data_IF_199978047371
#
_entry.id   IF_199978047371
#
_cell.length_a   1.000
_cell.length_b   1.000
_cell.length_c   1.000
_cell.angle_alpha   90.00
_cell.angle_beta   90.00
_cell.angle_gamma   90.00
#
_symmetry.space_group_name_H-M   'P 1'
#
loop_
_entity.id
_entity.type
_entity.pdbx_description
1 polymer ?
#
# COMPACT_ATOMS: atom_id res chain seq x y z
N UNK A 1 -18.14 -8.64 13.12
CA UNK A 1 -16.99 -8.74 11.12
C UNK A 1 -17.07 -7.56 11.07
N UNK A 2 -16.08 -6.57 10.76
CA UNK A 2 -16.41 -5.31 9.52
C UNK A 2 -15.99 -5.77 8.41
N UNK A 3 -16.44 -5.46 7.32
CA UNK A 3 -16.10 -6.21 5.98
C UNK A 3 -15.98 -4.53 5.36
N UNK A 4 -14.82 -4.42 4.26
CA UNK A 4 -14.59 -3.20 3.94
C UNK A 4 -13.24 -3.27 2.82
N UNK A 5 -14.04 -3.10 1.46
CA UNK A 5 -13.25 -3.28 0.25
C UNK A 5 -12.44 -1.82 -0.10
N UNK A 6 -11.42 -1.58 -0.91
CA UNK A 6 -10.58 -0.71 -1.53
C UNK A 6 -10.12 -1.05 -2.83
N UNK A 7 -10.11 -0.22 -3.96
CA UNK A 7 -9.35 -0.28 -4.90
C UNK A 7 -8.35 0.87 -5.21
N UNK A 8 -6.77 0.25 -5.68
CA UNK A 8 -5.81 0.83 -5.57
C UNK A 8 -5.12 0.52 -7.28
N UNK A 9 -5.32 1.52 -8.33
CA UNK A 9 -4.94 1.21 -9.55
C UNK A 9 -3.52 0.55 -9.59
N UNK A 10 -2.88 0.18 -10.69
CA UNK A 10 -1.67 -0.32 -10.81
C UNK A 10 -0.86 0.91 -11.49
N UNK A 11 0.45 1.17 -11.19
CA UNK A 11 1.36 1.86 -11.72
C UNK A 11 2.34 1.24 -12.59
N UNK A 12 2.39 1.89 -14.11
CA UNK A 12 3.84 2.12 -14.74
C UNK A 12 4.64 3.11 -14.54
N UNK A 13 5.78 2.97 -13.93
CA UNK A 13 6.86 3.93 -13.83
C UNK A 13 7.97 3.39 -15.27
N UNK A 14 7.85 4.86 -16.24
CA UNK A 14 8.18 4.85 -17.44
C UNK A 14 10.32 5.27 -17.24
N UNK A 15 10.64 6.69 -16.56
CA UNK A 15 11.88 6.72 -16.00
C UNK A 15 11.78 6.99 -14.31
N UNK A 16 12.76 6.75 -13.71
CA UNK A 16 13.44 6.78 -12.38
C UNK A 16 14.92 7.34 -12.11
N UNK A 17 14.91 7.79 -10.85
CA UNK A 17 15.89 7.72 -10.23
C UNK A 17 15.64 7.65 -8.51
N UNK A 18 16.16 6.88 -8.48
CA UNK A 18 16.71 6.57 -6.60
C UNK A 18 16.94 7.85 -5.51
N UNK A 19 16.10 8.34 -4.59
CA UNK A 19 16.79 9.34 -3.48
C UNK A 19 16.13 8.47 -2.34
N UNK A 20 17.54 7.73 -1.84
CA UNK A 20 17.05 6.75 -0.69
C UNK A 20 18.02 6.78 0.56
N UNK A 21 18.80 8.25 0.22
CA UNK A 21 20.12 9.09 1.33
C UNK A 21 19.58 9.06 2.93
N UNK A 22 17.93 9.53 2.74
CA UNK A 22 17.87 9.70 4.18
C UNK A 22 17.80 8.23 5.23
N UNK A 23 17.88 8.53 6.17
CA UNK A 23 17.61 7.13 7.34
C UNK A 23 15.78 6.67 7.29
N UNK A 24 15.31 8.01 8.01
CA UNK A 24 13.68 8.06 7.72
C UNK A 24 13.00 7.78 6.89
N UNK A 25 12.52 6.12 6.48
CA UNK A 25 11.88 5.42 5.43
C UNK A 25 10.98 6.56 4.44
N UNK A 26 9.80 7.54 5.31
CA UNK A 26 9.17 8.30 5.23
C UNK A 26 9.99 9.42 3.86
N UNK A 27 10.96 9.60 3.71
CA UNK A 27 11.93 10.26 3.01
C UNK A 27 12.67 9.96 1.94
N UNK A 28 12.30 8.43 2.21
CA UNK A 28 13.21 7.89 0.75
C UNK A 28 11.84 7.95 0.12
N UNK A 29 12.42 7.81 -1.40
CA UNK A 29 11.50 7.81 -2.45
C UNK A 29 12.31 7.60 -3.93
N UNK A 30 11.48 7.61 -4.81
CA UNK A 30 12.38 7.99 -6.20
C UNK A 30 11.47 9.05 -7.10
N UNK A 31 12.54 10.08 -7.80
CA UNK A 31 11.97 11.02 -8.60
C UNK A 31 11.69 10.10 -10.15
N UNK A 32 10.84 10.56 -10.70
CA UNK A 32 10.91 10.15 -12.29
C UNK A 32 9.33 10.06 -12.59
N UNK A 33 9.03 9.60 -13.44
CA UNK A 33 7.62 9.69 -14.04
C UNK A 33 7.24 8.65 -14.42
N UNK A 34 5.41 8.39 -14.69
CA UNK A 34 4.22 7.23 -14.99
C UNK A 34 3.49 8.01 -14.91
N UNK A 35 2.74 6.70 -15.28
CA UNK A 35 1.12 6.85 -15.39
C UNK A 35 0.67 5.75 -14.75
N UNK A 36 -0.65 5.98 -13.91
CA UNK A 36 -1.68 4.70 -13.56
C UNK A 36 -2.18 4.23 -14.75
N UNK A 37 -3.11 2.66 -14.33
CA UNK A 37 -4.03 2.35 -15.17
C UNK A 37 -5.06 1.93 -14.29
N UNK A 38 -6.33 1.85 -15.44
CA UNK A 38 -7.73 1.71 -14.87
C UNK A 38 -7.59 0.91 -14.43
N UNK A 39 -6.63 -0.19 -14.38
CA UNK A 39 -6.76 -1.72 -13.74
C UNK A 39 -5.58 -1.92 -12.70
N UNK A 40 -6.21 -2.63 -11.62
CA UNK A 40 -5.21 -2.38 -10.68
C UNK A 40 -5.55 -3.68 -9.39
N UNK A 41 -5.69 -3.40 -8.03
CA UNK A 41 -5.77 -4.46 -7.04
C UNK A 41 -7.51 -3.74 -6.42
N UNK A 42 -8.01 -5.33 -6.31
CA UNK A 42 -9.10 -4.34 -5.25
C UNK A 42 -8.52 -5.49 -3.95
N UNK A 43 -8.53 -4.56 -2.82
CA UNK A 43 -8.26 -5.05 -1.66
C UNK A 43 -9.85 -5.53 -0.65
N UNK A 44 -9.90 -6.57 -0.62
CA UNK A 44 -10.86 -6.61 0.58
C UNK A 44 -10.48 -6.99 1.92
N UNK A 45 -10.81 -6.30 3.11
CA UNK A 45 -10.24 -6.93 4.37
C UNK A 45 -11.82 -7.14 5.05
N UNK A 46 -11.88 -8.13 6.21
CA UNK A 46 -12.40 -8.68 7.24
C UNK A 46 -11.46 -8.33 8.51
N UNK A 47 -12.45 -7.68 9.70
CA UNK A 47 -11.87 -7.71 10.55
C UNK A 47 -13.09 -7.69 11.89
N UNK A 48 -12.54 -8.78 13.01
CA UNK A 48 -13.04 -9.25 13.84
C UNK A 48 -12.47 -9.26 14.90
N UNK A 49 -13.23 -8.85 16.04
CA UNK A 49 -12.20 -8.74 17.59
C UNK A 49 -11.87 -9.97 17.76
N UNK A 50 -10.88 -10.43 18.46
CA UNK A 50 -10.34 -11.64 19.06
C UNK A 50 -9.08 -11.51 19.91
N UNK A 51 -9.17 -13.02 20.88
CA UNK A 51 -7.86 -12.94 21.98
C UNK A 51 -6.51 -12.53 21.40
N UNK A 52 -6.50 -12.76 20.50
CA UNK A 52 -4.87 -13.59 19.88
C UNK A 52 -4.82 -12.77 17.99
N UNK A 53 -3.95 -12.21 17.83
CA UNK A 53 -3.84 -11.72 16.54
C UNK A 53 -3.44 -13.10 15.54
N UNK A 54 -4.90 -13.24 14.74
CA UNK A 54 -4.72 -13.69 13.30
C UNK A 54 -4.75 -13.06 12.28
N UNK A 55 -3.83 -13.73 11.22
CA UNK A 55 -3.69 -12.97 9.84
C UNK A 55 -3.87 -13.98 8.89
N UNK A 56 -4.79 -14.42 8.07
CA UNK A 56 -4.66 -14.71 6.66
C UNK A 56 -4.54 -13.71 5.56
N UNK A 57 -4.10 -14.40 4.42
CA UNK A 57 -3.48 -13.24 3.43
C UNK A 57 -3.75 -14.47 2.00
N UNK A 58 -4.70 -14.33 1.14
CA UNK A 58 -4.95 -14.41 0.31
C UNK A 58 -4.67 -13.90 -1.23
N UNK A 59 -4.19 -14.08 -2.38
CA UNK A 59 -4.26 -13.39 -3.39
C UNK A 59 -5.15 -13.86 -4.23
N UNK A 60 -5.88 -13.73 -5.44
CA UNK A 60 -6.69 -14.67 -6.40
C UNK A 60 -7.32 -15.56 -5.94
N UNK A 61 -7.45 -15.55 -4.82
CA UNK A 61 -7.92 -16.93 -4.28
C UNK A 61 -7.24 -18.22 -3.80
N UNK A 62 -5.73 -17.52 -3.34
CA UNK A 62 -4.52 -18.64 -3.01
C UNK A 62 -4.40 -18.19 -1.94
N UNK A 63 -3.84 -18.97 -0.70
CA UNK A 63 -3.17 -18.32 0.00
C UNK A 63 -1.76 -18.07 -0.44
N UNK A 64 -1.56 -16.15 0.40
CA UNK A 64 0.10 -16.06 0.22
C UNK A 64 0.63 -15.78 1.38
N UNK A 65 1.99 -15.78 1.74
CA UNK A 65 2.75 -14.91 2.32
C UNK A 65 2.15 -13.28 2.29
N UNK A 66 2.58 -12.70 1.33
CA UNK A 66 2.61 -11.39 1.02
C UNK A 66 3.47 -9.79 2.08
N UNK A 67 4.66 -10.69 2.37
CA UNK A 67 5.66 -10.00 3.21
C UNK A 67 4.70 -8.13 3.06
N UNK A 68 5.07 -8.01 2.14
CA UNK A 68 4.80 -6.44 2.10
C UNK A 68 3.20 -5.93 2.88
N UNK A 69 2.24 -6.92 2.37
CA UNK A 69 0.82 -6.94 3.83
C UNK A 69 1.04 -6.85 5.20
N UNK A 70 1.96 -8.09 5.36
CA UNK A 70 1.54 -8.99 6.65
C UNK A 70 3.04 -7.29 7.31
N UNK A 71 3.72 -6.78 6.75
CA UNK A 71 4.56 -5.66 7.61
C UNK A 71 3.29 -4.67 7.60
N UNK A 72 2.90 -4.25 6.84
CA UNK A 72 1.46 -3.13 6.71
C UNK A 72 1.25 -3.41 7.84
N UNK A 73 0.39 -4.96 8.27
CA UNK A 73 -0.62 -5.25 8.95
C UNK A 73 0.05 -4.96 10.93
N UNK A 74 1.44 -5.40 10.60
CA UNK A 74 2.27 -5.47 12.00
C UNK A 74 2.86 -3.49 12.13
N UNK A 75 2.64 -2.67 11.11
CA UNK A 75 2.22 -1.19 11.56
C UNK A 75 1.09 -0.60 12.32
N UNK A 76 0.18 -0.97 11.52
CA UNK A 76 -1.13 -1.07 11.76
C UNK A 76 -1.59 -1.19 13.56
N UNK A 77 -0.98 -2.81 13.85
CA UNK A 77 -1.20 -3.49 14.97
C UNK A 77 -0.93 -2.09 15.92
N UNK A 78 0.42 -1.68 15.76
CA UNK A 78 0.76 -0.53 16.94
C UNK A 78 0.14 0.65 17.29
N UNK A 79 -1.47 0.36 16.14
CA UNK A 79 -2.13 1.89 16.65
C UNK A 79 -3.48 1.13 17.49
N UNK A 80 -3.36 0.03 17.43
CA UNK A 80 -4.51 -0.63 18.46
C UNK A 80 -4.32 -1.49 19.54
N UNK A 81 -5.04 -1.38 20.40
CA UNK A 81 -5.15 -1.57 21.47
C UNK A 81 -5.43 -3.22 21.62
N UNK A 82 -6.42 -3.72 20.95
CA UNK A 82 -6.90 -4.93 21.14
C UNK A 82 -6.63 -5.72 19.83
N UNK A 83 -6.05 -7.35 19.97
CA UNK A 83 -6.09 -7.85 19.04
C UNK A 83 -6.83 -7.90 17.71
N UNK A 84 -7.12 -8.24 16.79
CA UNK A 84 -7.91 -8.51 15.92
C UNK A 84 -7.49 -10.09 14.64
N UNK A 85 -8.89 -10.94 14.81
CA UNK A 85 -8.21 -11.80 13.71
C UNK A 85 -8.53 -10.96 12.24
N UNK A 86 -7.78 -11.02 11.17
CA UNK A 86 -7.51 -9.94 9.95
C UNK A 86 -7.64 -11.14 8.71
N UNK A 87 -8.57 -11.34 7.66
CA UNK A 87 -8.89 -11.77 6.81
C UNK A 87 -8.45 -11.06 5.61
N UNK A 88 -7.44 -11.06 4.70
CA UNK A 88 -7.01 -9.98 3.35
C UNK A 88 -7.26 -11.02 2.44
N UNK A 89 -7.62 -10.34 1.39
CA UNK A 89 -8.49 -10.97 0.13
C UNK A 89 -7.56 -9.97 -1.16
N UNK A 90 -6.55 -10.03 -2.01
CA UNK A 90 -6.15 -9.06 -3.26
C UNK A 90 -6.69 -9.55 -4.47
N UNK A 91 -7.64 -9.22 -5.38
CA UNK A 91 -7.96 -9.53 -6.35
C UNK A 91 -7.03 -8.94 -7.43
N UNK A 92 -6.30 -9.34 -8.33
CA UNK A 92 -5.10 -8.79 -8.91
C UNK A 92 -5.83 -9.03 -10.33
N UNK A 93 -5.90 -8.01 -10.82
CA UNK A 93 -6.21 -7.97 -12.62
C UNK A 93 -5.14 -7.41 -13.44
N UNK A 94 -4.04 -7.73 -13.12
CA UNK A 94 -2.76 -7.79 -13.67
C UNK A 94 -1.62 -8.81 -13.50
N UNK A 95 -0.53 -9.50 -14.54
CA UNK A 95 0.31 -10.40 -14.47
C UNK A 95 1.05 -9.56 -13.23
N UNK A 96 1.42 -10.91 -12.15
CA UNK A 96 1.98 -10.47 -11.00
C UNK A 96 3.44 -10.56 -11.20
N UNK A 97 4.49 -9.68 -10.64
CA UNK A 97 5.76 -10.04 -10.80
C UNK A 97 6.22 -8.85 -12.72
N UNK A 98 5.30 -8.77 -13.38
CA UNK A 98 5.33 -8.00 -14.21
C UNK A 98 5.33 -6.68 -14.08
N UNK A 99 6.17 -5.70 -13.14
CA UNK A 99 6.24 -4.67 -13.19
C UNK A 99 5.02 -3.58 -13.10
N UNK A 100 3.76 -3.90 -12.64
CA UNK A 100 2.76 -3.08 -12.69
C UNK A 100 2.27 -2.49 -11.65
N UNK A 101 3.52 -2.73 -10.91
CA UNK A 101 3.44 -1.52 -9.13
C UNK A 101 2.40 -2.68 -8.10
N UNK A 102 1.80 -4.00 -8.42
CA UNK A 102 0.55 -4.27 -7.92
C UNK A 102 0.52 -4.51 -6.81
N UNK A 103 2.25 -4.40 -6.52
CA UNK A 103 2.57 -4.74 -4.49
C UNK A 103 2.10 -3.19 -3.89
N UNK A 104 2.42 -1.93 -4.32
CA UNK A 104 2.17 -0.77 -4.18
C UNK A 104 0.81 -0.77 -4.31
N UNK A 105 -0.37 -0.68 -5.09
CA UNK A 105 -1.43 -0.83 -5.16
C UNK A 105 -2.12 -2.43 -4.08
N UNK A 106 -1.73 -2.92 -4.12
CA UNK A 106 -1.99 -4.30 -2.84
C UNK A 106 -1.69 -3.35 -1.26
N UNK A 107 -0.61 -2.69 -0.84
CA UNK A 107 -0.65 -1.79 0.10
C UNK A 107 -1.05 -0.80 0.31
N UNK A 108 -1.26 0.48 -0.62
CA UNK A 108 -2.34 1.13 -0.31
C UNK A 108 -3.98 0.96 -0.21
N UNK A 109 -4.65 -0.43 -0.92
CA UNK A 109 -5.68 -0.69 -0.99
C UNK A 109 -5.90 -1.46 0.20
N UNK A 110 -4.94 -2.26 1.05
CA UNK A 110 -5.00 -2.80 2.10
C UNK A 110 -4.92 -1.88 3.53
N UNK A 111 -3.95 -0.52 3.31
CA UNK A 111 -3.87 0.13 4.07
C UNK A 111 -5.04 1.61 4.14
N UNK A 112 -5.56 1.85 2.99
CA UNK A 112 -7.18 2.23 3.23
C UNK A 112 -8.11 1.54 3.71
N UNK A 113 -8.33 0.04 3.23
CA UNK A 113 -9.39 -0.41 3.82
C UNK A 113 -9.13 -1.14 5.44
N UNK A 114 -7.80 -0.88 5.67
CA UNK A 114 -7.89 -1.22 7.59
C UNK A 114 -7.96 0.03 8.03
N UNK A 115 -7.48 1.12 7.38
CA UNK A 115 -8.06 2.07 8.59
C UNK A 115 -9.40 2.65 8.57
N UNK A 116 -10.10 2.44 7.36
CA UNK A 116 -11.90 2.29 7.49
C UNK A 116 -11.89 1.43 8.85
N UNK A 117 -11.71 0.06 8.32
CA UNK A 117 -12.12 -1.46 8.98
C UNK A 117 -11.75 -1.16 10.56
N UNK A 118 -11.11 -0.62 10.65
CA UNK A 118 -10.56 -0.28 12.44
C UNK A 118 -11.51 0.84 12.66
N UNK A 119 -11.61 1.94 11.93
CA UNK A 119 -12.20 3.21 12.14
C UNK A 119 -11.01 3.54 13.25
N UNK A 120 -10.24 3.97 12.52
CA UNK A 120 -8.41 4.72 13.07
C UNK A 120 -8.75 6.30 12.83
N UNK A 121 -9.48 7.00 11.96
CA UNK A 121 -9.61 8.34 11.41
C UNK A 121 -8.67 8.99 11.03
N UNK A 122 -7.58 7.74 10.65
CA UNK A 122 -6.15 8.40 9.25
C UNK A 122 -6.65 9.36 8.61
N UNK A 123 -6.11 9.99 7.90
CA UNK A 123 -6.53 10.86 6.20
C UNK A 123 -5.56 9.94 5.57
N UNK A 124 -6.35 10.46 4.38
CA UNK A 124 -5.87 9.56 3.05
C UNK A 124 -4.47 9.12 3.36
N UNK A 125 -3.82 10.45 3.17
CA UNK A 125 -2.12 10.81 3.03
C UNK A 125 -1.50 10.10 3.93
N UNK A 126 -2.23 10.07 5.56
CA UNK A 126 -1.41 9.20 6.40
C UNK A 126 -1.45 7.71 6.35
N UNK A 127 -2.76 7.25 5.87
CA UNK A 127 -3.29 5.70 5.51
C UNK A 127 -2.15 5.04 4.36
N UNK A 128 -1.76 6.01 3.08
CA UNK A 128 -0.84 5.82 2.36
C UNK A 128 0.97 6.06 2.66
N UNK A 129 0.79 6.66 3.19
CA UNK A 129 2.47 6.78 4.38
C UNK A 129 2.50 5.39 5.24
N UNK A 130 1.66 4.70 5.35
CA UNK A 130 2.07 3.30 6.02
C UNK A 130 1.85 2.52 5.47
N UNK A 131 1.22 2.56 3.89
CA UNK A 131 1.61 1.81 2.44
C UNK A 131 3.54 1.87 2.23
N UNK A 132 3.51 3.23 1.92
CA UNK A 132 4.66 3.20 1.64
C UNK A 132 5.84 3.00 2.82
N UNK A 133 5.90 3.56 3.82
CA UNK A 133 6.56 2.43 4.89
C UNK A 133 6.41 1.35 4.41
N UNK A 134 5.49 0.49 4.57
CA UNK A 134 5.96 -1.36 4.25
C UNK A 134 6.68 -1.69 2.95
N UNK A 135 6.23 -1.09 2.05
CA UNK A 135 7.15 -0.70 0.71
C UNK A 135 8.40 -0.89 0.61
N UNK A 136 8.88 0.19 1.41
CA UNK A 136 10.16 0.49 1.91
C UNK A 136 10.92 -0.11 2.78
N UNK A 137 10.00 -0.79 3.66
CA UNK A 137 10.85 -1.65 4.57
C UNK A 137 10.75 -2.82 4.12
N UNK A 138 10.12 -3.51 2.99
CA UNK A 138 10.34 -4.39 2.37
C UNK A 138 11.42 -4.57 1.20
N UNK A 139 11.73 -3.37 0.65
CA UNK A 139 12.69 -2.82 -0.57
C UNK A 139 11.79 -3.55 -1.61
N UNK A 140 10.63 -3.53 -1.76
CA UNK A 140 9.40 -3.54 -3.18
C UNK A 140 9.62 -2.23 -4.23
N UNK A 141 9.37 -1.21 -3.11
CA UNK A 141 8.72 0.12 -4.13
C UNK A 141 9.31 1.26 -3.42
N UNK A 142 9.80 2.22 -4.46
CA UNK A 142 9.90 3.77 -3.86
C UNK A 142 9.48 5.00 -4.30
N UNK A 143 8.54 4.38 -5.23
CA UNK A 143 7.88 5.79 -5.82
C UNK A 143 6.48 4.81 -6.80
N UNK A 144 6.07 3.78 -6.23
CA UNK A 144 4.80 3.31 -6.67
C UNK A 144 3.47 3.76 -5.95
N UNK A 145 3.58 3.14 -4.59
CA UNK A 145 2.35 3.87 -3.56
C UNK A 145 1.97 5.70 -3.93
N UNK A 146 3.04 6.67 -3.69
CA UNK A 146 2.84 7.78 -4.33
C UNK A 146 2.16 8.11 -5.27
N UNK A 147 2.60 7.46 -6.58
CA UNK A 147 1.69 7.41 -7.80
C UNK A 147 0.19 7.28 -7.75
N UNK A 148 0.21 5.99 -6.99
CA UNK A 148 -1.14 5.50 -7.27
C UNK A 148 -2.20 6.02 -6.27
N UNK A 149 -1.47 6.88 -5.50
CA UNK A 149 -2.05 7.50 -4.65
C UNK A 149 -3.05 8.23 -5.02
N UNK A 150 -2.42 9.38 -6.01
CA UNK A 150 -3.29 10.42 -7.10
C UNK A 150 -3.58 10.06 -8.22
N UNK A 151 -2.99 9.05 -8.66
CA UNK A 151 -3.08 8.26 -10.10
C UNK A 151 -3.16 9.60 -11.11
N UNK A 152 -3.32 8.92 -12.23
CA UNK A 152 -2.93 10.11 -13.69
C UNK A 152 -2.01 9.25 -14.41
N UNK A 153 -1.41 10.36 -15.03
CA UNK A 153 0.28 10.50 -15.51
C UNK A 153 0.58 11.43 -14.34
N UNK A 154 1.79 10.99 -14.07
CA UNK A 154 2.52 11.83 -13.12
C UNK A 154 4.06 11.94 -13.15
N UNK A 155 4.65 13.43 -12.67
CA UNK A 155 5.94 13.50 -12.61
C UNK A 155 6.25 13.00 -10.75
N UNK A 156 7.19 12.90 -10.47
CA UNK A 156 7.44 12.32 -9.05
C UNK A 156 8.68 13.56 -9.13
N UNK A 157 9.02 14.55 -8.93
CA UNK A 157 9.78 15.67 -8.66
C UNK A 157 10.31 16.54 -7.28
N UNK A 158 9.94 15.40 -6.27
CA UNK A 158 10.18 15.42 -4.81
C UNK A 158 10.21 14.08 -4.37
N UNK A 159 11.40 13.53 -3.77
CA UNK A 159 11.31 11.82 -3.38
C UNK A 159 10.47 11.86 -1.77
N UNK A 160 9.78 10.79 -1.98
CA UNK A 160 9.07 10.46 -0.22
C UNK A 160 7.73 9.94 -0.69
N UNK A 161 7.37 9.72 0.84
CA UNK A 161 5.82 9.19 0.88
C UNK A 161 4.95 10.14 0.69
N UNK A 162 3.72 9.89 0.01
CA UNK A 162 2.97 10.97 -0.11
C UNK A 162 2.61 12.14 1.07
N UNK A 163 2.51 13.27 0.91
CA UNK A 163 2.75 13.94 1.91
C UNK A 163 4.39 15.04 2.46
N UNK A 164 5.26 13.91 2.06
CA UNK A 164 6.66 14.14 2.02
C UNK A 164 7.40 14.01 0.58
N UNK A 165 7.02 13.52 -0.36
CA UNK A 165 7.33 13.43 -1.59
C UNK A 165 6.01 14.34 -2.67
N UNK A 166 6.29 15.21 -3.70
CA UNK A 166 5.33 15.56 -4.61
C UNK A 166 5.84 14.98 -5.91
N UNK A 167 4.29 15.42 -6.46
CA UNK A 167 4.34 14.84 -7.75
C UNK A 167 3.13 16.08 -8.60
N UNK A 168 3.64 16.13 -9.64
CA UNK A 168 3.32 17.36 -10.98
C UNK A 168 2.43 16.19 -11.81
N UNK A 169 1.29 16.83 -12.40
CA UNK A 169 0.30 16.24 -13.37
C UNK A 169 0.91 17.23 -14.58
#
# INVERSE_FOLDING_TARGET
>A
MKKVKAFAPAHITGFFTIDDKYKDPLKKGSLGGGFSLTKGVYTEVKVERNHKWRVNISINGSPAKADVSLTLINEFSKLIEKPYNIDVTHTIELPIGAGYGTSGAGALGLSLALNEALNLGLSKVEAAQLAHLAEVKCKTGLGTVIAETFGGFEIRDKAGAPGVGSIRK
#
